data_IF_919092979650
#
_entry.id   IF_919092979650
#
_cell.length_a   1.000
_cell.length_b   1.000
_cell.length_c   1.000
_cell.angle_alpha   90.00
_cell.angle_beta   90.00
_cell.angle_gamma   90.00
#
_symmetry.space_group_name_H-M   'P 1'
#
loop_
_entity.id
_entity.type
_entity.pdbx_description
1 polymer ?
#
# COMPACT_ATOMS: atom_id res chain seq x y z
N UNK A 1 -6.13 8.85 -1.24
CA UNK A 1 -6.67 9.82 -1.85
C UNK A 1 -5.93 11.53 -1.78
N UNK A 2 -4.87 11.23 -2.20
CA UNK A 2 -4.05 12.46 -2.63
C UNK A 2 -4.79 13.12 -3.83
N UNK A 3 -4.96 12.44 -4.78
CA UNK A 3 -5.63 13.09 -5.92
C UNK A 3 -6.85 13.81 -5.56
N UNK A 4 -7.90 13.31 -4.54
CA UNK A 4 -9.15 14.07 -4.26
C UNK A 4 -8.87 15.15 -3.38
N UNK A 5 -8.42 15.21 -2.41
CA UNK A 5 -7.67 16.70 -1.80
C UNK A 5 -7.32 17.32 -2.45
N UNK A 6 -6.33 16.85 -3.38
CA UNK A 6 -5.57 18.12 -4.84
C UNK A 6 -6.59 18.95 -5.65
N UNK A 7 -7.70 17.75 -6.32
CA UNK A 7 -8.82 18.05 -6.80
C UNK A 7 -9.30 18.97 -6.15
N UNK A 8 -9.62 18.71 -4.92
CA UNK A 8 -10.70 19.49 -3.70
C UNK A 8 -9.91 20.94 -2.93
N UNK A 9 -8.75 20.86 -3.10
CA UNK A 9 -7.80 21.93 -2.43
C UNK A 9 -7.52 21.93 -1.08
N UNK A 10 -7.78 20.76 -0.57
CA UNK A 10 -7.78 20.53 0.81
C UNK A 10 -6.49 20.60 1.36
N UNK A 11 -5.96 21.25 1.75
CA UNK A 11 -4.32 21.76 1.80
C UNK A 11 -3.78 21.09 4.21
N UNK A 12 -5.33 21.28 4.32
CA UNK A 12 -4.71 21.11 5.99
C UNK A 12 -4.92 19.61 6.53
N UNK A 13 -3.83 19.53 6.79
CA UNK A 13 -3.64 17.90 7.37
C UNK A 13 -4.94 17.52 8.16
N UNK A 14 -5.59 18.40 8.91
CA UNK A 14 -6.30 18.05 10.49
C UNK A 14 -7.99 17.66 9.49
N UNK A 15 -8.41 18.38 8.20
CA UNK A 15 -9.06 18.40 7.21
C UNK A 15 -9.18 17.39 6.27
N UNK A 16 -7.67 16.93 6.27
CA UNK A 16 -7.61 15.44 5.34
C UNK A 16 -7.96 14.22 6.38
N UNK A 17 -7.24 14.35 7.57
CA UNK A 17 -7.67 13.11 8.30
C UNK A 17 -8.87 13.05 8.82
N UNK A 18 -9.63 13.79 8.91
CA UNK A 18 -11.13 14.18 8.98
C UNK A 18 -12.16 13.94 8.04
N UNK A 19 -11.30 14.19 6.79
CA UNK A 19 -12.41 13.81 5.38
C UNK A 19 -12.05 12.44 5.35
N UNK A 20 -10.66 11.76 5.41
CA UNK A 20 -10.55 10.59 4.80
C UNK A 20 -11.15 9.27 6.08
N UNK A 21 -11.35 9.75 7.28
CA UNK A 21 -11.96 9.17 8.69
C UNK A 21 -13.30 8.76 7.94
N UNK A 22 -14.43 9.94 8.15
CA UNK A 22 -15.63 9.47 7.03
C UNK A 22 -15.73 8.22 6.17
N UNK A 23 -14.38 8.12 5.43
CA UNK A 23 -14.56 7.17 3.82
C UNK A 23 -14.17 5.51 4.74
N UNK A 24 -14.03 5.39 5.85
CA UNK A 24 -13.31 4.42 6.53
C UNK A 24 -14.97 3.28 6.70
N UNK A 25 -15.13 1.94 6.61
CA UNK A 25 -16.46 1.16 6.99
C UNK A 25 -15.85 0.51 7.45
N UNK A 26 -16.37 -0.32 7.97
CA UNK A 26 -16.36 -1.96 8.87
C UNK A 26 -15.49 -1.83 9.84
N UNK A 27 -14.48 -3.16 9.99
CA UNK A 27 -13.69 -3.16 10.63
C UNK A 27 -12.27 -1.93 10.90
N UNK A 28 -11.94 -0.50 9.98
CA UNK A 28 -11.02 0.27 9.50
C UNK A 28 -12.47 1.39 10.22
N UNK A 29 -13.30 1.22 10.37
CA UNK A 29 -14.40 1.81 11.06
C UNK A 29 -14.12 1.80 12.32
N UNK A 30 -14.43 0.94 12.51
CA UNK A 30 -14.10 0.17 14.93
C UNK A 30 -12.87 0.63 14.93
N UNK A 31 -12.06 0.37 14.44
CA UNK A 31 -10.11 0.68 14.72
C UNK A 31 -9.80 2.21 14.87
N UNK A 32 -10.40 3.34 13.92
CA UNK A 32 -10.31 4.39 13.84
C UNK A 32 -10.98 5.41 15.23
N UNK A 33 -12.56 4.23 15.67
CA UNK A 33 -12.84 4.84 17.01
C UNK A 33 -12.66 4.45 18.02
N UNK A 34 -11.66 2.94 18.03
CA UNK A 34 -10.89 2.73 19.53
C UNK A 34 -9.63 3.71 19.57
N UNK A 35 -9.06 4.05 18.08
CA UNK A 35 -7.75 5.09 18.14
C UNK A 35 -8.15 6.41 18.67
N UNK A 36 -9.06 7.19 18.46
CA UNK A 36 -9.43 8.35 18.90
C UNK A 36 -9.75 8.38 20.19
N UNK A 37 -10.89 7.34 20.79
CA UNK A 37 -10.97 7.59 22.00
C UNK A 37 -10.34 7.06 23.24
N UNK A 38 -8.83 6.61 22.50
CA UNK A 38 -7.91 6.02 23.88
C UNK A 38 -7.46 7.41 24.20
N UNK A 39 -7.59 7.98 25.47
CA UNK A 39 -6.94 8.86 25.99
C UNK A 39 -5.58 8.79 26.09
N UNK A 40 -4.69 7.76 26.27
CA UNK A 40 -3.45 7.81 26.26
C UNK A 40 -2.51 7.76 25.02
N UNK A 41 -3.48 7.74 23.83
CA UNK A 41 -2.42 8.20 22.32
C UNK A 41 -2.94 9.64 22.21
N UNK A 42 -2.18 10.07 21.54
CA UNK A 42 -1.65 11.37 21.14
C UNK A 42 -2.91 11.35 19.84
N UNK A 43 -3.14 13.06 19.64
CA UNK A 43 -4.37 13.11 18.49
C UNK A 43 -3.29 13.45 17.43
N UNK A 44 -4.34 12.60 16.14
CA UNK A 44 -3.21 12.56 15.01
C UNK A 44 -3.95 13.71 14.17
N UNK A 45 -2.85 14.67 14.58
CA UNK A 45 -2.78 15.90 13.65
C UNK A 45 -2.70 15.80 12.20
N UNK A 46 -1.07 14.93 11.70
CA UNK A 46 -0.82 15.04 10.82
C UNK A 46 -1.34 14.21 9.77
N UNK A 47 -0.87 14.28 8.30
CA UNK A 47 -1.84 13.46 7.65
C UNK A 47 -0.29 12.05 7.88
N UNK A 48 0.39 12.40 7.48
CA UNK A 48 1.20 11.52 6.95
C UNK A 48 1.05 10.41 8.00
N UNK A 49 1.51 10.86 9.44
CA UNK A 49 0.97 9.91 10.71
C UNK A 49 -0.68 9.17 10.69
N UNK A 50 -1.95 9.73 9.87
CA UNK A 50 -2.68 8.62 10.05
C UNK A 50 -2.44 7.80 9.23
N UNK A 51 -1.70 7.93 7.93
CA UNK A 51 -1.44 7.11 6.66
C UNK A 51 -0.48 5.97 6.91
N UNK A 52 0.27 6.23 8.07
CA UNK A 52 1.61 5.34 8.58
C UNK A 52 0.59 4.17 9.58
N UNK A 53 -0.05 4.58 10.54
CA UNK A 53 -0.87 3.97 11.65
C UNK A 53 -2.20 3.12 10.53
N UNK A 54 -2.88 3.60 9.53
CA UNK A 54 -3.71 3.33 8.83
C UNK A 54 -3.34 2.07 8.00
N UNK A 55 -1.92 2.38 7.35
CA UNK A 55 -1.33 1.15 6.51
C UNK A 55 -0.70 0.07 7.62
N UNK A 56 -0.37 0.34 9.02
CA UNK A 56 0.30 -0.04 9.58
C UNK A 56 -0.78 -1.54 10.22
N UNK A 57 -2.33 -0.99 10.12
CA UNK A 57 -3.33 -2.01 11.21
C UNK A 57 -4.23 -2.79 9.97
N UNK A 58 -4.19 -1.75 8.12
CA UNK A 58 -5.08 -2.71 7.46
C UNK A 58 -4.12 -2.97 6.08
N UNK A 59 -2.85 -2.83 5.90
CA UNK A 59 -2.11 -3.02 5.01
C UNK A 59 -0.96 -3.41 5.76
N UNK A 60 -0.89 -4.89 6.71
CA UNK A 60 -0.33 -5.45 7.29
C UNK A 60 1.24 -5.85 6.03
N UNK A 61 2.34 -5.58 6.13
CA UNK A 61 3.35 -4.75 5.24
C UNK A 61 3.07 -6.53 4.17
N UNK A 62 2.51 -6.11 2.57
CA UNK A 62 3.50 -6.50 1.68
C UNK A 62 4.52 -5.43 2.02
N UNK A 63 5.93 -5.80 2.77
CA UNK A 63 6.86 -5.18 2.86
C UNK A 63 7.20 -5.16 1.31
N UNK A 64 7.82 -4.17 1.06
CA UNK A 64 9.02 -3.90 -0.53
C UNK A 64 9.60 -5.09 -0.37
N UNK A 65 10.21 -5.72 1.18
CA UNK A 65 10.98 -7.74 0.93
C UNK A 65 9.55 -8.21 0.68
N UNK A 66 8.61 -8.41 1.11
CA UNK A 66 7.71 -9.56 0.92
C UNK A 66 7.34 -9.47 -0.84
N UNK A 67 7.27 -8.57 -1.18
CA UNK A 67 6.77 -7.80 -2.75
C UNK A 67 8.48 -8.46 -2.89
N UNK A 68 9.47 -8.00 -2.89
CA UNK A 68 10.47 -8.43 -3.17
C UNK A 68 11.00 -9.92 -3.20
N UNK A 69 10.80 -10.59 -2.21
CA UNK A 69 10.49 -12.08 -2.02
C UNK A 69 9.70 -13.38 -3.04
N UNK A 70 8.38 -11.96 -2.76
CA UNK A 70 7.24 -13.08 -3.96
C UNK A 70 8.22 -12.73 -5.38
N UNK A 71 8.25 -11.36 -6.09
CA UNK A 71 9.43 -11.34 -7.10
C UNK A 71 10.28 -12.29 -7.29
N UNK A 72 11.45 -12.19 -6.73
CA UNK A 72 12.37 -13.75 -6.38
C UNK A 72 12.16 -15.07 -6.90
N UNK A 73 10.94 -15.34 -6.03
CA UNK A 73 10.59 -16.37 -6.48
C UNK A 73 9.39 -16.76 -7.54
N UNK A 74 8.89 -15.43 -8.16
CA UNK A 74 7.23 -15.17 -9.11
C UNK A 74 8.18 -16.60 -10.32
N UNK A 75 7.35 -17.39 -10.33
CA UNK A 75 7.17 -18.84 -11.27
C UNK A 75 5.83 -18.70 -12.14
N UNK A 76 6.03 -19.17 -13.81
CA UNK A 76 4.89 -18.79 -14.25
C UNK A 76 3.96 -20.16 -13.80
N UNK A 77 2.85 -19.76 -13.36
CA UNK A 77 1.34 -20.29 -13.05
C UNK A 77 0.59 -19.98 -14.03
N UNK A 78 0.20 -20.99 -15.01
CA UNK A 78 -0.76 -20.99 -16.11
C UNK A 78 -0.37 -20.30 -17.55
N UNK A 79 -1.12 -19.20 -18.22
CA UNK A 79 -0.40 -18.45 -19.07
C UNK A 79 0.48 -17.48 -19.10
N UNK A 80 0.93 -17.30 -20.35
CA UNK A 80 2.26 -15.76 -20.01
C UNK A 80 1.58 -14.42 -19.61
N UNK A 81 -0.12 -14.67 -20.33
CA UNK A 81 -0.58 -13.39 -20.05
C UNK A 81 -1.18 -12.69 -18.42
N UNK A 82 -1.02 -14.09 -17.97
CA UNK A 82 -1.40 -13.97 -16.56
C UNK A 82 0.10 -14.16 -15.72
N UNK A 83 0.85 -14.47 -16.04
CA UNK A 83 2.16 -14.42 -15.18
C UNK A 83 3.08 -12.90 -15.76
N UNK A 84 2.62 -12.45 -16.80
CA UNK A 84 2.99 -10.92 -17.22
C UNK A 84 1.91 -9.69 -15.83
N UNK A 85 0.99 -9.84 -16.17
CA UNK A 85 -0.21 -9.42 -15.01
C UNK A 85 0.75 -9.47 -13.31
N UNK A 86 1.00 -10.67 -12.90
CA UNK A 86 1.68 -10.68 -11.53
C UNK A 86 2.83 -9.98 -11.16
N UNK A 87 3.64 -10.59 -12.51
CA UNK A 87 4.62 -10.32 -12.02
C UNK A 87 4.59 -8.07 -12.42
N UNK A 88 3.92 -7.37 -13.18
CA UNK A 88 3.87 -6.14 -13.23
C UNK A 88 2.84 -5.67 -12.11
N UNK A 89 2.34 -6.38 -11.29
CA UNK A 89 1.06 -6.04 -9.34
C UNK A 89 2.42 -6.12 -8.89
N UNK A 90 3.56 -6.71 -8.79
CA UNK A 90 4.42 -6.97 -7.91
C UNK A 90 5.93 -5.69 -7.94
N UNK A 91 6.04 -5.51 -9.25
CA UNK A 91 6.84 -4.34 -9.59
C UNK A 91 6.39 -3.07 -9.42
N UNK A 92 5.05 -3.01 -9.02
CA UNK A 92 4.31 -1.85 -8.71
C UNK A 92 4.42 -1.32 -7.31
N UNK A 93 4.73 -2.74 -6.47
CA UNK A 93 4.60 -2.26 -5.08
C UNK A 93 6.08 -2.47 -4.67
N UNK A 94 7.61 -2.51 -5.23
CA UNK A 94 8.28 -2.34 -5.13
C UNK A 94 9.36 -1.19 -5.82
N UNK A 95 9.89 -0.51 -5.12
CA UNK A 95 10.06 1.02 -5.10
C UNK A 95 11.39 1.08 -6.26
N UNK A 96 12.42 0.30 -6.14
CA UNK A 96 14.00 0.19 -6.49
C UNK A 96 13.97 -0.99 -7.27
N UNK A 97 13.47 -1.24 -8.20
CA UNK A 97 13.83 -2.26 -9.02
C UNK A 97 14.60 -1.66 -10.09
N UNK A 98 15.91 -1.97 -10.67
CA UNK A 98 16.09 -1.96 -12.24
C UNK A 98 15.58 -2.54 -13.10
N UNK A 99 15.99 -1.74 -14.37
CA UNK A 99 15.19 -2.82 -15.75
C UNK A 99 16.16 -3.59 -15.98
N UNK A 100 17.44 -3.42 -15.40
CA UNK A 100 18.54 -5.15 -15.97
C UNK A 100 17.65 -6.26 -14.74
N UNK A 101 17.42 -5.27 -13.69
CA UNK A 101 17.31 -6.67 -12.74
C UNK A 101 15.64 -7.17 -12.87
N UNK A 102 14.84 -6.32 -12.96
CA UNK A 102 13.69 -6.66 -13.35
C UNK A 102 13.42 -7.60 -14.59
N UNK A 103 14.38 -7.53 -15.52
CA UNK A 103 14.55 -8.62 -17.10
C UNK A 103 15.18 -9.49 -16.55
N UNK A 104 16.09 -9.82 -15.81
CA UNK A 104 16.83 -11.17 -14.84
C UNK A 104 15.94 -11.99 -14.22
N UNK A 105 14.63 -10.74 -13.22
CA UNK A 105 14.18 -11.65 -12.56
C UNK A 105 12.52 -12.41 -13.24
N UNK A 106 12.46 -11.50 -14.53
CA UNK A 106 11.10 -11.90 -15.07
C UNK A 106 11.72 -12.85 -16.42
N UNK A 107 13.01 -12.97 -16.56
CA UNK A 107 13.60 -14.76 -17.10
C UNK A 107 13.77 -15.50 -16.38
N UNK A 108 13.84 -15.61 -15.42
CA UNK A 108 13.98 -16.27 -14.26
C UNK A 108 12.60 -17.39 -13.73
N UNK A 109 12.17 -16.61 -13.59
CA UNK A 109 10.32 -17.08 -13.57
C UNK A 109 9.27 -17.70 -14.73
N UNK A 110 10.20 -17.25 -16.04
CA UNK A 110 9.61 -18.11 -16.87
C UNK A 110 10.24 -19.74 -17.51
N UNK A 111 11.34 -20.32 -16.79
CA UNK A 111 11.37 -21.53 -16.52
C UNK A 111 10.85 -22.47 -16.93
N UNK A 112 10.85 -24.04 -17.80
CA UNK A 112 9.57 -24.10 -18.47
C UNK A 112 9.12 -25.43 -17.59
#
# INVERSE_FOLDING_TARGET
>A
MENYFCAKGIVDDVIKVNTASMFLTDIALLWWRGRTTDKSQCEIGKWQEFQCELKGQFYPEFTEEEAWAKLQGITRWGTVGEYVREFKKLMLQVSEVTEKESLLVFLNGLKP
#
